data_IF_008578023604
#
_entry.id   IF_008578023604
#
_cell.length_a   1.000
_cell.length_b   1.000
_cell.length_c   1.000
_cell.angle_alpha   90.00
_cell.angle_beta   90.00
_cell.angle_gamma   90.00
#
_symmetry.space_group_name_H-M   'P 1'
#
loop_
_entity.id
_entity.type
_entity.pdbx_description
1 polymer ?
#
# COMPACT_ATOMS: atom_id res chain seq x y z
N UNK A 1 -10.29 -38.21 -9.12
CA UNK A 1 -9.64 -37.00 -9.75
C UNK A 1 -9.16 -35.71 -8.50
N UNK A 2 -8.25 -35.89 -9.25
CA UNK A 2 -7.09 -34.80 -8.14
C UNK A 2 -7.98 -33.58 -8.15
N UNK A 3 -8.84 -32.88 -7.19
CA UNK A 3 -9.26 -32.13 -7.77
C UNK A 3 -7.99 -30.80 -7.90
N UNK A 4 -8.36 -29.58 -8.75
CA UNK A 4 -7.74 -28.73 -9.11
C UNK A 4 -7.43 -27.74 -8.08
N UNK A 5 -6.25 -27.08 -7.61
CA UNK A 5 -6.21 -25.97 -6.72
C UNK A 5 -5.14 -25.35 -7.05
N UNK A 6 -5.44 -23.85 -6.61
CA UNK A 6 -4.42 -22.60 -6.90
C UNK A 6 -3.96 -22.65 -5.17
N UNK A 7 -2.71 -22.64 -5.62
CA UNK A 7 -2.18 -22.02 -3.73
C UNK A 7 -1.09 -20.80 -4.47
N UNK A 8 -1.40 -19.34 -3.56
CA UNK A 8 -1.31 -18.25 -3.55
C UNK A 8 0.02 -18.38 -2.25
N UNK A 9 1.63 -18.30 -2.49
CA UNK A 9 2.35 -18.14 -1.99
C UNK A 9 3.42 -17.00 -1.71
N UNK A 10 3.23 -16.43 -0.57
CA UNK A 10 4.05 -15.09 -0.46
C UNK A 10 5.68 -15.30 -0.13
N UNK A 11 6.31 -14.82 -0.56
CA UNK A 11 7.50 -15.04 -0.75
C UNK A 11 8.48 -14.39 0.58
N UNK A 12 7.65 -13.45 1.00
CA UNK A 12 8.15 -12.15 2.13
C UNK A 12 8.99 -11.00 1.49
N UNK A 13 9.25 -9.90 1.66
CA UNK A 13 9.67 -8.94 1.15
C UNK A 13 11.84 -8.83 1.28
N UNK A 14 12.16 -9.90 1.18
CA UNK A 14 13.99 -9.67 1.40
C UNK A 14 14.39 -10.92 1.21
N UNK A 15 15.82 -11.30 1.85
CA UNK A 15 16.10 -12.43 1.74
C UNK A 15 15.05 -13.59 2.48
N UNK A 16 16.17 -14.94 2.10
CA UNK A 16 15.13 -16.42 2.59
C UNK A 16 15.21 -16.13 4.40
N UNK A 17 15.58 -15.45 4.75
CA UNK A 17 15.27 -15.86 6.37
C UNK A 17 13.81 -15.05 6.69
N UNK A 18 13.27 -14.22 5.67
CA UNK A 18 12.33 -13.57 5.90
C UNK A 18 11.23 -14.38 5.17
N UNK A 19 11.29 -15.63 4.96
CA UNK A 19 10.17 -16.59 4.63
C UNK A 19 9.54 -17.41 5.50
N UNK A 20 8.12 -17.50 5.64
CA UNK A 20 7.55 -18.08 7.05
C UNK A 20 7.84 -19.52 6.35
N UNK A 21 7.66 -20.27 7.68
CA UNK A 21 8.37 -21.98 8.13
C UNK A 21 6.87 -22.73 6.97
N UNK A 22 5.97 -22.45 6.79
CA UNK A 22 5.37 -22.86 6.03
C UNK A 22 5.48 -22.85 4.40
N UNK A 23 5.69 -21.32 4.23
CA UNK A 23 5.97 -21.01 2.72
C UNK A 23 7.61 -21.83 2.26
N UNK A 24 8.93 -21.88 3.51
CA UNK A 24 9.93 -22.68 3.17
C UNK A 24 9.56 -24.17 3.36
N UNK A 25 8.50 -24.66 4.18
CA UNK A 25 7.93 -26.68 4.08
C UNK A 25 7.36 -26.48 2.47
N UNK A 26 6.19 -25.78 2.07
CA UNK A 26 6.06 -25.76 0.38
C UNK A 26 6.74 -26.33 -0.41
N UNK A 27 7.92 -25.11 -0.64
CA UNK A 27 9.14 -24.85 -1.44
C UNK A 27 9.62 -26.13 -1.43
N UNK A 28 10.01 -26.88 -0.23
CA UNK A 28 10.60 -28.18 -0.58
C UNK A 28 9.95 -29.46 -0.90
N UNK A 29 8.66 -29.21 -1.12
CA UNK A 29 7.81 -30.58 -1.34
C UNK A 29 7.03 -30.20 -3.04
N UNK A 30 7.32 -29.26 -2.99
CA UNK A 30 6.84 -29.31 -4.88
C UNK A 30 7.72 -29.23 -5.49
N UNK A 31 7.35 -29.81 -7.14
CA UNK A 31 8.36 -29.92 -7.96
C UNK A 31 8.42 -28.76 -9.19
N UNK A 32 7.57 -27.51 -9.18
CA UNK A 32 7.46 -26.82 -9.61
C UNK A 32 6.82 -25.44 -8.98
N UNK A 33 7.14 -24.55 -9.39
CA UNK A 33 7.11 -23.12 -9.19
C UNK A 33 6.77 -21.91 -10.10
N UNK A 34 5.56 -21.28 -9.99
CA UNK A 34 4.70 -19.53 -10.80
C UNK A 34 5.41 -19.06 -10.18
N UNK A 35 6.08 -18.14 -10.63
CA UNK A 35 6.74 -16.80 -10.02
C UNK A 35 5.89 -15.32 -10.73
N UNK A 36 5.96 -14.21 -10.30
CA UNK A 36 5.50 -12.93 -10.83
C UNK A 36 6.39 -12.63 -11.33
N UNK A 37 7.52 -12.63 -10.60
CA UNK A 37 8.66 -11.98 -10.92
C UNK A 37 10.13 -13.29 -10.15
N UNK A 38 10.94 -13.47 -11.05
CA UNK A 38 12.46 -13.77 -10.69
C UNK A 38 13.66 -12.73 -9.80
N UNK A 39 13.10 -11.74 -10.08
CA UNK A 39 13.49 -10.41 -9.70
C UNK A 39 13.71 -10.17 -8.18
N UNK A 40 13.78 -11.43 -7.22
CA UNK A 40 13.66 -11.06 -5.94
C UNK A 40 14.38 -11.97 -4.99
N UNK A 41 15.53 -11.63 -3.94
CA UNK A 41 16.43 -12.08 -3.49
C UNK A 41 16.13 -13.41 -3.16
N UNK A 42 14.78 -13.80 -2.47
CA UNK A 42 14.75 -14.99 -2.12
C UNK A 42 14.97 -16.04 -2.80
N UNK A 43 15.00 -15.71 -4.12
CA UNK A 43 14.90 -16.94 -5.61
C UNK A 43 16.22 -17.55 -5.24
N UNK A 44 17.00 -16.86 -5.14
CA UNK A 44 18.49 -17.70 -4.93
C UNK A 44 18.73 -18.57 -3.70
N UNK A 45 18.28 -18.65 -2.56
CA UNK A 45 17.82 -19.57 -1.89
C UNK A 45 16.90 -20.38 -1.67
N UNK A 46 16.19 -20.95 -3.43
CA UNK A 46 15.71 -21.89 -3.17
C UNK A 46 16.06 -23.31 -3.30
N UNK A 47 15.30 -24.15 -3.21
CA UNK A 47 15.43 -25.63 -2.76
C UNK A 47 15.70 -25.94 -4.22
N UNK A 48 17.26 -27.02 -4.07
CA UNK A 48 17.98 -27.08 -5.47
C UNK A 48 16.95 -28.14 -6.01
N UNK A 49 16.60 -28.00 -7.21
CA UNK A 49 15.72 -28.73 -8.31
C UNK A 49 14.57 -28.53 -8.05
N UNK A 50 14.23 -27.71 -7.49
CA UNK A 50 13.10 -26.84 -7.64
C UNK A 50 12.47 -26.43 -9.34
N UNK A 51 11.71 -26.87 -10.25
CA UNK A 51 11.49 -25.98 -11.21
C UNK A 51 10.68 -24.27 -11.47
N UNK A 52 11.34 -23.70 -11.26
CA UNK A 52 11.08 -22.48 -11.78
C UNK A 52 10.63 -21.88 -12.95
N UNK A 53 9.13 -21.24 -12.88
CA UNK A 53 8.91 -20.60 -13.94
C UNK A 53 8.60 -19.33 -13.48
N UNK A 54 8.32 -17.92 -14.31
CA UNK A 54 7.94 -16.46 -14.23
C UNK A 54 7.59 -16.07 -15.24
N UNK A 55 6.84 -15.12 -14.77
CA UNK A 55 6.30 -14.31 -15.76
C UNK A 55 7.21 -13.01 -15.96
N UNK A 56 8.27 -12.47 -16.46
CA UNK A 56 8.84 -11.65 -16.79
C UNK A 56 8.91 -11.11 -18.11
N UNK A 57 8.95 -12.25 -18.61
CA UNK A 57 8.98 -11.81 -20.39
C UNK A 57 7.43 -11.08 -20.46
N UNK A 58 6.47 -11.44 -20.06
CA UNK A 58 4.94 -10.38 -20.20
C UNK A 58 5.42 -8.76 -20.21
N UNK A 59 6.33 -8.45 -18.96
CA UNK A 59 6.93 -7.11 -18.33
C UNK A 59 7.41 -6.37 -19.68
N UNK A 60 8.05 -7.33 -20.49
CA UNK A 60 8.74 -6.82 -21.96
C UNK A 60 7.99 -6.49 -22.36
N UNK A 61 6.79 -6.90 -22.83
CA UNK A 61 5.91 -7.04 -24.30
C UNK A 61 4.63 -6.34 -24.18
N UNK A 62 3.77 -5.79 -22.75
CA UNK A 62 2.79 -5.45 -22.69
C UNK A 62 3.02 -3.82 -22.48
N UNK A 63 2.16 -3.15 -22.97
CA UNK A 63 2.06 -1.42 -22.81
C UNK A 63 1.85 -0.93 -21.95
N UNK A 64 1.09 -1.84 -20.70
CA UNK A 64 0.45 -1.60 -19.32
C UNK A 64 0.94 -2.25 -18.92
N UNK A 65 0.65 -2.46 -17.05
CA UNK A 65 0.83 -2.88 -16.18
C UNK A 65 -0.44 -4.03 -15.91
N UNK A 66 -1.90 -3.61 -16.31
CA UNK A 66 -2.90 -3.57 -16.27
C UNK A 66 -2.94 -5.30 -17.22
N UNK A 67 -2.57 -5.07 -18.52
CA UNK A 67 -2.32 -6.23 -19.30
C UNK A 67 -1.82 -7.46 -18.84
N UNK A 68 -0.22 -6.65 -18.39
CA UNK A 68 0.64 -8.32 -17.69
C UNK A 68 -0.05 -8.88 -16.35
N UNK A 69 -0.78 -7.88 -15.66
CA UNK A 69 -1.53 -8.75 -14.67
C UNK A 69 -3.21 -9.82 -14.83
N UNK A 70 -3.24 -9.42 -15.96
CA UNK A 70 -4.77 -10.37 -16.48
C UNK A 70 -4.12 -11.41 -17.37
N UNK A 71 -3.00 -11.05 -18.48
CA UNK A 71 -2.22 -12.14 -18.69
C UNK A 71 -1.76 -13.13 -17.66
N UNK A 72 -1.35 -12.62 -16.50
CA UNK A 72 -0.72 -13.79 -15.38
C UNK A 72 -1.88 -14.31 -14.96
N UNK A 73 -2.80 -13.51 -14.61
CA UNK A 73 -4.23 -14.28 -14.21
C UNK A 73 -4.52 -15.37 -14.64
N UNK A 74 -4.91 -15.33 -16.08
CA UNK A 74 -5.54 -15.72 -17.14
C UNK A 74 -4.57 -17.12 -17.33
N UNK A 75 -3.73 -17.25 -17.28
CA UNK A 75 -2.31 -18.11 -17.34
C UNK A 75 -2.51 -19.26 -15.96
N UNK A 76 -2.53 -18.75 -15.14
CA UNK A 76 -2.51 -19.55 -13.45
C UNK A 76 -3.82 -19.89 -13.50
N UNK A 77 -5.07 -19.36 -14.22
CA UNK A 77 -5.87 -20.12 -13.95
C UNK A 77 -6.39 -20.98 -14.90
N UNK A 78 -5.80 -20.78 -16.24
CA UNK A 78 -5.86 -22.03 -17.41
C UNK A 78 -4.71 -23.06 -16.63
N UNK A 79 -3.69 -22.92 -16.58
CA UNK A 79 -2.67 -23.93 -15.90
C UNK A 79 -3.94 -24.99 -14.54
N UNK A 80 -4.09 -24.23 -13.09
CA UNK A 80 -5.34 -25.04 -12.49
C UNK A 80 -6.43 -26.13 -13.12
N UNK A 81 -6.60 -25.79 -14.34
CA UNK A 81 -7.86 -26.49 -15.14
C UNK A 81 -7.09 -27.63 -15.13
N UNK A 82 -5.62 -27.72 -15.82
CA UNK A 82 -4.84 -28.97 -16.89
C UNK A 82 -4.04 -29.53 -16.08
N UNK A 83 -3.20 -29.27 -14.85
CA UNK A 83 -2.45 -29.70 -13.61
C UNK A 83 -2.21 -30.22 -13.03
N UNK A 84 -4.06 -29.92 -11.86
CA UNK A 84 -4.28 -30.33 -11.05
C UNK A 84 -3.76 -28.66 -9.71
N UNK A 85 -3.25 -29.09 -9.25
CA UNK A 85 -2.19 -28.03 -7.70
C UNK A 85 -1.47 -27.06 -8.43
N UNK A 86 -1.48 -25.29 -8.93
CA UNK A 86 -0.70 -24.78 -9.07
C UNK A 86 0.24 -23.99 -8.17
N UNK A 87 0.81 -24.19 -8.29
CA UNK A 87 1.98 -23.07 -7.23
C UNK A 87 2.02 -21.81 -7.65
N UNK A 88 1.43 -20.62 -7.75
CA UNK A 88 1.89 -19.31 -7.67
C UNK A 88 2.69 -18.35 -6.50
N UNK A 89 3.65 -17.70 -6.47
CA UNK A 89 4.11 -17.04 -5.79
C UNK A 89 4.70 -15.70 -6.19
N UNK A 90 4.44 -14.84 -5.20
CA UNK A 90 4.58 -13.28 -5.67
C UNK A 90 5.59 -12.76 -3.98
N UNK A 91 6.39 -11.20 -4.36
CA UNK A 91 6.93 -11.14 -3.21
C UNK A 91 5.79 -10.36 -2.20
N UNK A 92 6.53 -10.17 -0.93
CA UNK A 92 5.67 -10.08 0.01
C UNK A 92 5.07 -10.88 0.65
N UNK A 93 3.15 -10.52 0.43
CA UNK A 93 1.66 -10.93 1.36
C UNK A 93 1.04 -11.19 -0.19
N UNK A 94 0.59 -12.27 -0.50
CA UNK A 94 -0.17 -12.48 -1.78
C UNK A 94 -1.38 -11.55 -1.84
N UNK A 95 -1.88 -10.54 -0.48
CA UNK A 95 -2.92 -9.74 -0.60
C UNK A 95 -2.67 -8.00 0.21
N UNK A 96 -1.40 -8.09 0.31
CA UNK A 96 -0.39 -6.87 0.31
C UNK A 96 0.26 -6.38 -0.71
N UNK A 97 -0.58 -4.70 -1.17
CA UNK A 97 -0.41 -4.34 -2.76
C UNK A 97 0.54 -5.39 -3.60
N UNK A 98 -0.51 -5.93 -3.75
CA UNK A 98 -0.78 -6.98 -5.15
C UNK A 98 -1.61 -7.51 -5.64
N UNK A 99 -2.06 -7.05 -7.09
CA UNK A 99 -3.15 -7.02 -7.79
C UNK A 99 -3.60 -8.79 -8.24
N UNK A 100 -2.63 -8.83 -8.77
CA UNK A 100 -2.73 -10.40 -9.23
C UNK A 100 -3.80 -11.57 -8.26
N UNK A 101 -2.79 -11.64 -7.14
CA UNK A 101 -3.46 -12.48 -6.52
C UNK A 101 -4.98 -12.28 -6.07
N UNK A 102 -5.09 -11.34 -5.78
CA UNK A 102 -6.76 -10.82 -5.43
C UNK A 102 -7.35 -11.15 -6.62
N UNK A 103 -6.84 -11.22 -8.06
CA UNK A 103 -7.82 -11.29 -9.14
C UNK A 103 -8.08 -12.51 -9.24
N UNK A 104 -6.59 -13.56 -9.09
CA UNK A 104 -6.83 -14.63 -9.36
C UNK A 104 -7.81 -15.39 -8.16
N UNK A 105 -7.75 -14.89 -6.90
CA UNK A 105 -8.83 -15.54 -5.98
C UNK A 105 -10.21 -15.13 -6.38
N UNK A 106 -10.25 -13.92 -6.51
CA UNK A 106 -12.22 -13.82 -6.90
C UNK A 106 -12.07 -14.66 -8.19
N UNK A 107 -11.67 -15.01 -9.28
CA UNK A 107 -12.08 -15.63 -10.49
C UNK A 107 -12.02 -16.93 -10.09
N UNK A 108 -10.84 -17.75 -9.53
CA UNK A 108 -10.82 -19.03 -8.89
C UNK A 108 -12.01 -19.36 -8.17
N UNK A 109 -12.74 -18.72 -7.67
CA UNK A 109 -13.72 -18.57 -6.10
C UNK A 109 -15.10 -18.50 -7.60
N UNK A 110 -15.20 -17.90 -8.28
CA UNK A 110 -16.24 -17.71 -9.42
C UNK A 110 -16.38 -18.89 -10.39
N UNK A 111 -15.28 -19.81 -10.28
CA UNK A 111 -15.23 -21.06 -11.64
C UNK A 111 -15.05 -22.12 -10.45
N UNK A 112 -15.40 -22.40 -9.34
CA UNK A 112 -15.07 -23.22 -8.00
C UNK A 112 -13.95 -23.91 -7.63
N UNK A 113 -12.83 -23.33 -8.12
CA UNK A 113 -11.44 -23.58 -8.02
C UNK A 113 -11.10 -23.45 -6.66
N UNK A 114 -10.70 -24.80 -5.98
CA UNK A 114 -10.17 -24.41 -4.47
C UNK A 114 -8.95 -23.44 -4.94
N UNK A 115 -8.70 -22.51 -3.48
CA UNK A 115 -7.28 -21.79 -3.33
C UNK A 115 -6.97 -21.69 -1.67
N UNK A 116 -5.60 -22.30 -1.76
CA UNK A 116 -5.12 -22.31 -0.54
C UNK A 116 -4.45 -20.62 -0.48
N UNK A 117 -4.27 -19.96 0.35
CA UNK A 117 -2.96 -19.24 0.81
C UNK A 117 -1.89 -19.18 1.78
N UNK A 118 -0.75 -19.15 1.33
CA UNK A 118 0.83 -19.45 2.47
C UNK A 118 0.75 -18.10 2.46
N UNK A 119 0.80 -17.74 3.50
CA UNK A 119 0.58 -15.90 3.76
C UNK A 119 2.60 -16.11 3.86
N UNK A 120 2.66 -14.48 3.52
CA UNK A 120 4.44 -13.89 3.43
C UNK A 120 4.44 -12.92 4.53
N UNK A 121 5.66 -12.39 4.89
CA UNK A 121 6.07 -10.87 5.67
C UNK A 121 5.54 -9.85 4.18
N UNK A 122 4.41 -9.06 4.77
CA UNK A 122 4.83 -7.75 3.55
C UNK A 122 5.68 -7.18 3.61
N UNK A 123 5.41 -6.13 3.51
CA UNK A 123 7.04 -5.09 2.80
C UNK A 123 6.74 -4.16 3.85
N UNK A 124 5.32 -4.21 4.77
CA UNK A 124 5.23 -2.80 5.95
C UNK A 124 5.65 -2.98 7.34
N UNK A 125 6.11 -4.37 7.83
CA UNK A 125 6.10 -5.19 8.84
C UNK A 125 8.34 -4.52 8.45
N UNK A 126 8.73 -4.45 7.88
CA UNK A 126 10.15 -4.64 7.66
C UNK A 126 10.56 -2.72 8.25
N UNK A 127 9.22 -2.43 7.36
CA UNK A 127 9.16 -0.88 6.75
C UNK A 127 8.82 0.05 8.28
N UNK A 128 8.13 -0.71 9.14
CA UNK A 128 7.34 -0.34 10.28
C UNK A 128 9.10 -0.71 11.28
N UNK A 129 9.66 -1.93 11.49
CA UNK A 129 10.65 -2.54 11.84
C UNK A 129 11.67 -0.80 11.67
N UNK A 130 11.67 -0.86 10.37
CA UNK A 130 13.04 0.30 9.86
C UNK A 130 12.48 1.72 10.54
N UNK A 131 11.72 2.16 10.82
CA UNK A 131 10.90 3.38 11.06
C UNK A 131 10.87 3.83 12.44
N UNK A 132 11.28 2.00 13.34
CA UNK A 132 10.33 1.98 15.09
C UNK A 132 9.32 2.39 14.78
N UNK A 133 8.12 2.51 14.30
CA UNK A 133 7.05 2.89 14.07
C UNK A 133 5.85 1.85 14.70
N UNK A 134 5.34 2.20 15.05
CA UNK A 134 3.76 0.96 15.74
C UNK A 134 2.85 2.14 15.32
N UNK A 135 1.85 1.11 13.95
CA UNK A 135 1.30 2.14 13.31
C UNK A 135 -0.55 2.01 13.60
N UNK A 136 -0.37 1.85 15.12
CA UNK A 136 -1.51 1.72 15.84
C UNK A 136 -1.72 3.08 16.56
N UNK A 137 -2.90 3.45 16.97
CA UNK A 137 -4.05 3.20 16.71
C UNK A 137 -4.68 3.02 15.15
N UNK A 138 -4.16 4.18 14.77
CA UNK A 138 -4.40 4.40 13.81
C UNK A 138 -3.09 4.80 12.55
N UNK A 139 -3.33 3.99 11.34
CA UNK A 139 -2.72 5.13 9.99
C UNK A 139 -2.83 4.75 8.87
N UNK A 140 -2.78 5.66 7.89
CA UNK A 140 -2.94 5.61 6.68
C UNK A 140 -2.16 4.63 5.39
N UNK A 141 -2.45 3.65 5.23
CA UNK A 141 -1.56 2.81 3.84
C UNK A 141 -2.13 2.87 2.46
N UNK A 142 -1.21 3.60 1.70
CA UNK A 142 -1.98 3.83 0.64
C UNK A 142 -0.90 3.84 -0.86
N UNK A 143 -1.32 3.46 -1.91
CA UNK A 143 -0.39 3.39 -3.50
C UNK A 143 0.02 4.73 -3.54
N UNK A 144 1.10 4.83 -4.10
CA UNK A 144 1.66 6.02 -4.49
C UNK A 144 0.76 6.21 -5.68
N UNK A 145 0.22 5.15 -6.53
CA UNK A 145 -0.14 5.53 -8.00
C UNK A 145 -1.98 5.91 -7.82
N UNK A 146 -2.19 5.93 -6.59
CA UNK A 146 -3.35 6.64 -6.36
C UNK A 146 -3.20 7.93 -5.86
N UNK A 147 -2.14 8.54 -5.71
CA UNK A 147 -1.73 9.71 -5.31
C UNK A 147 -1.09 10.46 -6.44
N UNK A 148 -0.49 10.17 -7.58
CA UNK A 148 -0.44 10.42 -8.96
C UNK A 148 -1.14 11.60 -9.96
N UNK A 149 -2.61 10.71 -9.78
CA UNK A 149 -3.86 11.36 -10.28
C UNK A 149 -4.51 12.41 -9.03
N UNK A 150 -4.24 12.52 -7.86
CA UNK A 150 -4.81 13.15 -6.86
C UNK A 150 -4.35 14.97 -6.88
N UNK A 151 -5.19 15.53 -6.64
CA UNK A 151 -5.21 16.73 -6.03
C UNK A 151 -4.84 17.23 -4.22
N UNK A 152 -5.57 15.91 -3.73
CA UNK A 152 -5.33 15.99 -2.31
C UNK A 152 -4.86 14.82 -2.15
N UNK A 153 -4.28 14.29 -0.90
CA UNK A 153 -3.83 13.35 -0.29
C UNK A 153 -5.30 12.48 0.10
N UNK A 154 -5.83 11.48 0.37
CA UNK A 154 -7.29 10.43 0.27
C UNK A 154 -6.95 10.09 1.47
N UNK A 155 -6.35 10.54 2.29
CA UNK A 155 -6.57 10.52 3.97
C UNK A 155 -5.94 11.49 4.58
N UNK A 156 -6.19 11.50 6.10
CA UNK A 156 -6.17 12.82 6.89
C UNK A 156 -5.12 12.85 7.32
N UNK A 157 -4.50 14.28 7.42
CA UNK A 157 -3.36 14.59 7.54
C UNK A 157 -2.69 14.86 8.99
N UNK A 158 -3.35 14.69 10.02
CA UNK A 158 -3.86 14.01 11.48
C UNK A 158 -3.33 12.77 11.53
N UNK A 159 -3.20 12.08 10.24
CA UNK A 159 -2.82 10.45 10.94
C UNK A 159 -1.36 10.22 10.02
N UNK A 160 -0.60 8.82 10.68
CA UNK A 160 0.91 9.07 9.56
C UNK A 160 0.01 8.04 8.25
N UNK A 161 1.31 8.88 7.24
CA UNK A 161 0.65 7.29 6.15
C UNK A 161 2.21 6.25 5.73
N UNK A 162 2.09 5.47 5.49
CA UNK A 162 2.64 4.58 4.66
C UNK A 162 2.22 4.53 3.31
N UNK A 163 3.19 5.49 2.11
CA UNK A 163 2.91 5.42 0.53
C UNK A 163 3.58 3.92 0.09
N UNK A 164 3.53 3.10 -0.33
CA UNK A 164 3.78 1.98 -0.86
C UNK A 164 4.19 2.51 -2.64
N UNK A 165 5.21 1.59 -2.97
CA UNK A 165 5.33 1.88 -4.45
C UNK A 165 6.35 3.50 -5.08
N UNK A 166 6.64 4.08 -4.07
CA UNK A 166 7.77 5.12 -4.72
C UNK A 166 8.84 4.31 -5.95
N UNK A 167 8.54 3.98 -6.34
CA UNK A 167 9.53 3.31 -7.45
C UNK A 167 10.39 3.78 -8.28
N UNK A 168 9.63 5.48 -9.00
CA UNK A 168 10.43 5.79 -9.74
C UNK A 168 10.58 7.44 -9.08
N UNK A 169 11.53 7.98 -9.72
CA UNK A 169 11.52 9.60 -9.39
C UNK A 169 10.08 10.30 -9.89
N UNK A 170 9.57 10.16 -11.07
CA UNK A 170 8.29 10.66 -11.74
C UNK A 170 7.17 10.46 -10.53
N UNK A 171 7.35 9.25 -9.96
CA UNK A 171 6.12 9.03 -8.65
C UNK A 171 6.84 9.72 -7.72
N UNK A 172 7.73 9.55 -7.38
CA UNK A 172 7.77 10.46 -6.23
C UNK A 172 7.89 12.16 -6.10
N UNK A 173 7.30 12.47 -7.34
CA UNK A 173 7.52 13.81 -8.10
C UNK A 173 5.95 14.19 -7.67
N UNK A 174 5.29 13.44 -8.12
CA UNK A 174 3.76 13.95 -8.25
C UNK A 174 3.02 13.02 -7.01
N UNK A 175 3.47 12.51 -6.08
CA UNK A 175 2.85 12.05 -4.94
C UNK A 175 3.35 13.41 -4.04
N UNK A 176 5.00 13.98 -4.44
CA UNK A 176 5.35 15.40 -3.53
C UNK A 176 4.42 16.22 -3.96
N UNK A 177 3.98 16.53 -5.43
CA UNK A 177 3.16 17.72 -5.29
C UNK A 177 1.43 17.44 -4.43
N UNK A 178 1.17 16.07 -4.96
CA UNK A 178 -0.04 16.19 -4.26
C UNK A 178 0.18 15.87 -2.46
N UNK A 179 1.22 16.07 -1.95
CA UNK A 179 1.32 15.84 -0.62
C UNK A 179 1.50 16.94 -0.11
N UNK A 180 1.95 18.03 -1.14
CA UNK A 180 2.46 19.66 -0.70
C UNK A 180 1.26 20.42 -0.98
N UNK A 181 -0.19 20.30 -1.43
CA UNK A 181 -1.38 20.84 -0.95
C UNK A 181 -1.89 20.61 0.33
N UNK A 182 -1.21 19.63 0.78
CA UNK A 182 -1.44 19.70 2.71
C UNK A 182 -0.54 19.87 3.43
N UNK A 183 0.70 19.66 3.25
CA UNK A 183 1.34 19.34 3.79
C UNK A 183 2.69 20.71 3.85
N UNK A 184 3.17 20.89 4.48
CA UNK A 184 4.20 22.14 4.37
C UNK A 184 4.95 21.45 3.53
N UNK A 185 5.97 21.78 2.77
CA UNK A 185 6.95 22.27 1.67
C UNK A 185 8.56 21.16 2.75
N UNK A 186 8.46 21.85 3.72
CA UNK A 186 10.00 21.29 4.90
C UNK A 186 9.39 20.52 6.06
N UNK A 187 7.41 19.60 5.20
CA UNK A 187 7.47 18.56 6.17
C UNK A 187 8.41 17.53 6.11
N UNK A 188 8.75 17.15 8.04
CA UNK A 188 9.74 16.23 7.56
C UNK A 188 9.31 14.42 7.06
N UNK A 189 10.05 13.99 6.35
CA UNK A 189 9.29 12.88 6.05
C UNK A 189 10.55 11.50 6.21
N UNK A 190 10.08 10.11 5.75
CA UNK A 190 11.23 9.19 5.65
C UNK A 190 11.14 8.28 4.21
N UNK A 191 12.07 8.28 3.51
CA UNK A 191 11.95 6.93 2.55
C UNK A 191 12.97 6.13 2.98
N UNK A 192 12.08 4.69 3.04
CA UNK A 192 12.44 3.54 3.55
C UNK A 192 12.76 2.62 2.09
N UNK A 193 14.09 2.27 1.91
CA UNK A 193 14.63 1.85 0.32
C UNK A 193 15.00 0.39 1.12
N UNK A 194 14.53 -1.04 0.38
CA UNK A 194 14.60 -2.27 0.33
C UNK A 194 14.23 -2.57 1.50
N UNK A 195 13.55 -2.12 2.10
CA UNK A 195 13.42 -2.76 3.53
C UNK A 195 13.19 -4.34 3.86
N UNK A 196 13.83 -4.78 4.68
CA UNK A 196 13.72 -6.02 5.23
C UNK A 196 14.73 -7.24 4.20
N UNK A 197 15.61 -6.01 3.64
CA UNK A 197 17.09 -6.45 2.82
C UNK A 197 18.39 -6.54 3.93
N UNK A 198 19.18 -6.32 3.04
CA UNK A 198 20.69 -5.98 2.85
C UNK A 198 21.09 -4.77 2.66
N UNK A 199 20.43 -4.74 2.00
CA UNK A 199 20.50 -2.84 1.63
C UNK A 199 19.64 -1.86 1.83
N UNK A 200 18.85 -2.79 2.93
CA UNK A 200 17.82 -1.31 3.88
C UNK A 200 18.17 0.05 4.07
N UNK A 201 17.92 0.78 3.96
CA UNK A 201 17.80 2.24 4.22
C UNK A 201 16.85 3.39 4.71
N UNK A 202 17.22 3.91 5.60
CA UNK A 202 15.92 5.07 5.59
C UNK A 202 16.70 6.74 5.37
N UNK A 203 16.37 7.30 4.54
CA UNK A 203 16.35 8.42 4.43
C UNK A 203 15.67 9.50 5.48
N UNK A 204 16.08 9.98 6.12
CA UNK A 204 14.60 11.32 6.33
C UNK A 204 15.27 12.43 5.96
N UNK A 205 14.47 13.46 5.54
CA UNK A 205 14.14 14.59 4.31
C UNK A 205 12.90 15.86 4.39
N UNK A 206 13.46 17.00 3.79
CA UNK A 206 12.11 17.73 4.03
C UNK A 206 11.25 17.05 2.70
N UNK A 207 9.64 17.12 2.57
CA UNK A 207 8.89 16.65 1.59
C UNK A 207 9.20 17.31 0.33
N UNK A 208 9.75 18.41 0.03
CA UNK A 208 9.84 19.05 -1.43
C UNK A 208 11.07 18.24 -2.21
N UNK A 209 11.93 17.34 -0.99
CA UNK A 209 13.39 16.86 -1.65
C UNK A 209 13.01 15.30 -2.42
N UNK A 210 11.98 14.41 -1.64
CA UNK A 210 11.90 12.82 -2.01
C UNK A 210 12.25 12.77 -3.53
N UNK A 211 11.79 13.61 -4.31
CA UNK A 211 12.16 13.03 -5.82
C UNK A 211 13.43 13.53 -6.18
N UNK A 212 14.39 13.81 -5.50
CA UNK A 212 15.81 13.97 -5.55
C UNK A 212 16.53 13.11 -5.44
N UNK A 213 16.03 12.05 -4.42
CA UNK A 213 16.58 10.75 -3.43
C UNK A 213 17.19 9.91 -4.77
N UNK A 214 18.49 9.80 -4.46
CA UNK A 214 19.33 8.86 -6.11
C UNK A 214 18.73 7.26 -5.56
N UNK A 215 18.35 7.02 -4.05
CA UNK A 215 17.88 5.43 -3.59
C UNK A 215 16.74 5.39 -4.08
N UNK A 216 15.59 5.87 -4.55
CA UNK A 216 14.15 5.70 -5.13
C UNK A 216 14.44 4.69 -6.11
N UNK A 217 13.22 3.83 -6.06
CA UNK A 217 13.42 2.62 -6.99
C UNK A 217 12.90 1.78 -6.31
N UNK A 218 12.08 0.29 -7.16
CA UNK A 218 10.87 -0.62 -6.86
C UNK A 218 10.72 -0.86 -5.47
N UNK A 219 11.38 -1.28 -4.55
CA UNK A 219 11.51 -1.54 -3.32
C UNK A 219 11.35 -0.14 -2.01
N UNK A 220 10.83 0.96 -2.35
CA UNK A 220 10.91 2.37 -1.83
C UNK A 220 9.46 2.33 -1.15
N UNK A 221 9.63 2.64 0.16
CA UNK A 221 8.29 3.28 0.58
C UNK A 221 8.33 4.64 1.55
N UNK A 222 7.51 5.34 1.39
CA UNK A 222 7.48 6.67 1.57
C UNK A 222 6.89 6.56 3.33
N UNK A 223 6.94 7.03 4.29
CA UNK A 223 6.27 7.55 5.55
C UNK A 223 6.44 8.86 6.20
N UNK A 224 5.62 9.41 6.02
CA UNK A 224 4.57 10.45 6.34
C UNK A 224 3.57 10.93 7.85
N UNK A 225 5.03 11.55 8.45
CA UNK A 225 4.27 12.12 9.95
C UNK A 225 3.12 12.52 9.96
N UNK A 226 2.52 12.56 11.37
CA UNK A 226 0.55 13.66 10.94
C UNK A 226 1.19 14.88 11.80
N UNK A 227 0.77 15.40 10.84
CA UNK A 227 0.33 17.12 11.06
C UNK A 227 -0.46 17.44 12.43
N UNK A 228 -0.69 18.24 13.18
CA UNK A 228 -1.37 18.22 14.43
C UNK A 228 -2.96 18.21 13.52
N UNK A 229 -3.47 17.78 15.30
CA UNK A 229 -5.05 17.41 14.66
C UNK A 229 -5.96 18.26 14.34
N UNK A 230 -5.72 20.31 14.52
CA UNK A 230 -6.27 21.06 14.04
C UNK A 230 -6.33 21.58 12.40
N UNK A 231 -5.43 20.96 11.73
CA UNK A 231 -5.40 20.83 10.37
C UNK A 231 -6.00 19.54 9.39
N UNK A 232 -6.78 18.65 9.95
CA UNK A 232 -8.09 17.84 9.57
C UNK A 232 -9.24 18.48 8.99
N UNK A 233 -10.24 18.05 8.31
CA UNK A 233 -11.28 18.39 8.48
C UNK A 233 -11.87 16.86 8.94
N UNK A 234 -11.51 15.71 9.29
CA UNK A 234 -11.86 14.91 9.99
C UNK A 234 -11.90 15.31 11.37
N UNK A 235 -10.79 16.05 12.04
CA UNK A 235 -10.32 16.45 13.69
C UNK A 235 -11.49 18.01 13.34
N UNK A 236 -12.00 18.64 12.48
CA UNK A 236 -12.93 19.83 12.65
C UNK A 236 -14.20 19.16 12.75
N UNK A 237 -14.58 17.99 12.09
CA UNK A 237 -15.96 17.25 12.22
C UNK A 237 -16.31 16.62 13.68
N UNK A 238 -15.17 16.54 14.34
CA UNK A 238 -15.18 15.30 15.59
C UNK A 238 -14.84 17.19 16.47
N UNK A 239 -14.91 18.15 16.51
CA UNK A 239 -14.72 19.30 17.37
C UNK A 239 -16.44 19.51 17.30
N UNK A 240 -17.48 19.82 15.88
CA UNK A 240 -18.52 19.58 15.79
C UNK A 240 -19.60 18.81 17.11
N UNK A 241 -18.87 17.76 16.30
CA UNK A 241 -19.99 16.46 17.01
C UNK A 241 -19.25 16.38 18.46
N UNK A 242 -18.10 17.00 19.22
CA UNK A 242 -18.23 16.58 20.55
C UNK A 242 -18.81 18.00 20.99
N UNK A 243 -18.88 19.42 20.71
CA UNK A 243 -19.76 20.58 21.04
C UNK A 243 -21.16 19.87 21.03
N UNK A 244 -22.00 19.17 20.23
CA UNK A 244 -22.95 18.29 20.13
C UNK A 244 -23.26 17.57 20.88
N UNK A 245 -22.61 16.97 22.05
CA UNK A 245 -22.47 15.83 22.54
C UNK A 245 -23.57 15.88 23.54
N UNK A 246 -23.85 15.09 24.43
CA UNK A 246 -24.96 15.35 25.56
C UNK A 246 -24.15 16.04 26.95
N UNK A 247 -22.53 15.88 26.99
CA UNK A 247 -21.64 16.38 27.78
C UNK A 247 -21.16 17.79 27.15
N UNK A 248 -21.67 18.20 25.89
CA UNK A 248 -20.92 19.03 25.06
C UNK A 248 -21.44 20.13 25.54
N UNK A 249 -21.09 21.42 24.36
CA UNK A 249 -21.59 22.64 24.88
C UNK A 249 -22.80 23.00 24.82
N UNK A 250 -23.73 23.45 25.99
CA UNK A 250 -24.93 23.51 25.97
C UNK A 250 -25.34 24.95 24.69
N UNK A 251 -25.07 25.17 24.51
CA UNK A 251 -25.25 26.84 23.39
C UNK A 251 -25.44 26.08 22.17
N UNK A 252 -24.19 25.00 21.76
CA UNK A 252 -24.32 24.04 20.34
C UNK A 252 -25.48 23.50 20.54
N UNK A 253 -26.09 22.73 21.42
CA UNK A 253 -26.65 21.64 21.78
C UNK A 253 -27.99 22.42 21.28
N UNK A 254 -28.17 23.55 21.98
CA UNK A 254 -29.32 24.34 21.65
C UNK A 254 -29.95 25.07 20.41
N UNK A 255 -28.69 24.64 19.59
CA UNK A 255 -28.70 25.54 18.29
C UNK A 255 -29.44 24.63 16.99
N UNK A 256 -30.29 25.70 15.78
CA UNK A 256 -31.23 24.95 15.27
C UNK A 256 -30.71 25.61 13.70
N UNK A 257 -31.01 25.03 12.41
CA UNK A 257 -30.66 26.10 11.54
C UNK A 257 -31.28 27.40 11.42
N UNK A 258 -32.47 27.62 12.20
CA UNK A 258 -33.14 28.87 11.97
C UNK A 258 -32.22 30.04 13.40
N UNK A 259 -31.78 29.06 14.45
CA UNK A 259 -31.21 30.33 15.19
C UNK A 259 -29.51 30.71 14.49
N UNK A 260 -28.96 29.45 14.03
CA UNK A 260 -27.53 30.06 13.39
C UNK A 260 -27.96 30.97 12.40
N UNK A 261 -29.08 31.25 11.84
CA UNK A 261 -28.85 32.04 10.51
C UNK A 261 -28.12 33.65 10.61
N UNK A 262 -28.76 34.21 11.63
CA UNK A 262 -28.07 35.69 12.09
C UNK A 262 -26.54 35.44 11.94
N UNK A 263 -26.07 34.67 12.67
CA UNK A 263 -24.62 34.28 12.83
C UNK A 263 -23.81 34.06 11.61
N UNK A 264 -24.55 33.38 11.20
CA UNK A 264 -24.27 33.25 9.52
C UNK A 264 -23.90 34.39 8.60
N UNK A 265 -24.74 35.19 8.80
CA UNK A 265 -24.89 36.40 8.25
C UNK A 265 -24.02 37.07 8.72
N UNK A 266 -23.60 37.30 10.09
CA UNK A 266 -22.35 37.86 10.43
C UNK A 266 -20.96 37.62 9.72
N UNK A 267 -21.02 36.85 10.37
CA UNK A 267 -19.81 35.45 9.99
C UNK A 267 -19.35 35.96 8.12
N UNK A 268 -20.67 36.44 7.25
CA UNK A 268 -20.21 36.31 6.00
C UNK A 268 -20.20 38.10 5.89
N UNK A 269 -20.38 38.89 6.59
CA UNK A 269 -19.40 40.28 6.24
C UNK A 269 -18.56 40.41 7.01
N UNK A 270 -17.94 39.75 8.00
CA UNK A 270 -16.47 39.86 8.23
C UNK A 270 -15.89 39.23 7.35
N UNK A 271 -16.20 37.82 6.74
CA UNK A 271 -15.37 37.53 5.66
C UNK A 271 -14.91 38.55 4.33
N UNK A 272 -16.46 38.70 3.89
CA UNK A 272 -16.06 40.32 2.89
C UNK A 272 -15.38 41.30 3.18
N UNK A 273 -15.28 41.70 4.76
CA UNK A 273 -14.83 43.34 4.79
C UNK A 273 -12.95 42.42 4.52
N UNK A 274 -13.03 41.51 5.35
CA UNK A 274 -11.53 40.48 5.47
C UNK A 274 -10.73 40.64 3.89
N UNK A 275 -11.63 40.80 2.63
CA UNK A 275 -11.45 40.47 1.44
C UNK A 275 -10.97 41.75 1.04
N UNK A 276 -11.74 43.10 1.12
CA UNK A 276 -11.92 44.25 0.87
C UNK A 276 -10.52 44.95 1.10
#
# INVERSE_FOLDING_TARGET
>A
MTDSAITLLGLGPGGPELLTRQAWRLLNRIPEIYLRTRQHPVVDGFPPGLKIHSFDDLYQHADSFEEVYDQIVERILALAGRQGEVVYAVPGHPFVAEATCSEIYRRAHEQGIPVKVVEGISFLEPTLTALGADPLPYSSLVDALELTGAHVPPFPPSAPAIIAQIYSPEVASDVKLTLMAVYPDQHPVSLVHAAGTAQEMVESLPLYEIDRSRSVGLLTSLYVPPLGRETSFEAFQEVIAHLRAPDGCPWDREQTHKTLRPHLLEEAYEVIAAID
#
